data_IF_343891606096
#
_entry.id   IF_343891606096
#
_cell.length_a   1.000
_cell.length_b   1.000
_cell.length_c   1.000
_cell.angle_alpha   90.00
_cell.angle_beta   90.00
_cell.angle_gamma   90.00
#
_symmetry.space_group_name_H-M   'P 1'
#
loop_
_entity.id
_entity.type
_entity.pdbx_description
1 polymer ?
#
# COMPACT_ATOMS: atom_id res chain seq x y z
N UNK A 1 27.86 -14.25 -12.70
CA UNK A 1 27.94 -12.60 -11.67
C UNK A 1 26.79 -12.85 -10.56
N UNK A 2 26.33 -13.01 -9.11
CA UNK A 2 25.70 -12.61 -8.50
C UNK A 2 24.99 -11.80 -9.08
N UNK A 3 23.56 -11.53 -9.09
CA UNK A 3 22.55 -9.96 -9.28
C UNK A 3 22.92 -9.67 -8.18
N UNK A 4 22.89 -8.39 -7.92
CA UNK A 4 23.36 -7.44 -6.91
C UNK A 4 21.65 -7.58 -6.62
N UNK A 5 21.08 -7.74 -5.52
CA UNK A 5 20.15 -7.94 -4.47
C UNK A 5 20.62 -7.28 -3.21
N UNK A 6 18.98 -6.53 -2.80
CA UNK A 6 18.71 -5.73 -1.38
C UNK A 6 17.61 -6.86 -1.24
N UNK A 7 17.25 -6.81 0.54
CA UNK A 7 16.43 -7.08 1.15
C UNK A 7 15.75 -6.03 1.77
N UNK A 8 14.08 -5.78 1.73
CA UNK A 8 13.31 -4.86 2.31
C UNK A 8 12.60 -5.63 3.16
N UNK A 9 11.75 -4.91 4.08
CA UNK A 9 11.14 -5.81 5.29
C UNK A 9 9.55 -4.64 4.98
N UNK A 10 8.50 -5.42 4.71
CA UNK A 10 7.31 -5.22 4.90
C UNK A 10 6.33 -6.14 5.98
N UNK A 11 5.44 -4.95 6.31
CA UNK A 11 4.27 -6.20 6.89
C UNK A 11 3.45 -6.14 6.02
N UNK A 12 2.72 -7.87 6.40
CA UNK A 12 1.29 -8.20 5.58
C UNK A 12 0.28 -7.03 5.79
N UNK A 13 -0.06 -6.92 5.04
CA UNK A 13 -1.69 -6.08 5.14
C UNK A 13 -3.15 -6.94 5.77
N UNK A 14 -3.06 -8.31 5.62
CA UNK A 14 -4.04 -8.64 6.06
C UNK A 14 -3.66 -9.26 7.24
N UNK A 15 -2.70 -10.03 7.66
CA UNK A 15 -2.32 -10.56 9.01
C UNK A 15 -1.12 -9.77 9.86
N UNK A 16 -0.57 -9.00 9.69
CA UNK A 16 0.28 -8.20 10.12
C UNK A 16 1.76 -8.84 9.99
N UNK A 17 1.99 -9.74 10.00
CA UNK A 17 2.88 -10.75 9.71
C UNK A 17 4.21 -10.03 8.99
N UNK A 18 5.97 -9.51 9.47
CA UNK A 18 6.74 -9.13 8.47
C UNK A 18 7.07 -10.41 7.67
N UNK A 19 7.30 -9.40 6.51
CA UNK A 19 7.59 -10.25 5.04
C UNK A 19 8.94 -9.72 4.87
N UNK A 20 9.89 -10.59 4.57
CA UNK A 20 11.63 -10.25 3.70
C UNK A 20 11.08 -10.22 2.54
N UNK A 21 11.07 -9.22 1.70
CA UNK A 21 10.89 -9.12 0.09
C UNK A 21 12.64 -8.44 -0.73
N UNK A 22 13.00 -9.63 -1.34
CA UNK A 22 14.02 -9.75 -2.25
C UNK A 22 13.93 -9.21 -3.31
N UNK A 23 14.76 -7.74 -3.39
CA UNK A 23 14.66 -7.24 -4.86
C UNK A 23 15.68 -7.47 -5.43
N UNK A 24 15.51 -7.62 -7.09
CA UNK A 24 16.42 -7.71 -8.20
C UNK A 24 16.95 -6.46 -8.54
N UNK A 25 18.19 -6.29 -9.57
CA UNK A 25 18.01 -5.54 -10.31
C UNK A 25 17.63 -5.03 -11.55
N UNK A 26 16.74 -6.02 -11.99
CA UNK A 26 15.51 -5.85 -13.11
C UNK A 26 14.00 -6.01 -12.74
N UNK A 27 14.30 -5.11 -11.56
CA UNK A 27 12.54 -5.10 -11.22
C UNK A 27 12.05 -6.00 -10.81
N UNK A 28 12.35 -7.14 -10.63
CA UNK A 28 12.06 -8.42 -10.07
C UNK A 28 11.67 -8.25 -8.83
N UNK A 29 11.01 -9.59 -8.13
CA UNK A 29 10.73 -9.39 -6.76
C UNK A 29 10.50 -11.26 -6.13
N UNK A 30 10.85 -11.43 -4.89
CA UNK A 30 10.49 -12.33 -4.79
C UNK A 30 10.12 -12.39 -2.85
N UNK A 31 8.93 -13.36 -2.16
CA UNK A 31 8.82 -12.99 -0.77
C UNK A 31 7.56 -12.39 -0.59
N UNK A 32 6.75 -12.15 -1.64
CA UNK A 32 5.23 -11.32 -1.02
C UNK A 32 4.40 -10.98 -2.51
N UNK A 33 3.28 -10.58 -2.26
CA UNK A 33 3.07 -10.10 -2.99
C UNK A 33 2.74 -8.85 -3.03
N UNK A 34 2.87 -7.79 -4.22
CA UNK A 34 2.59 -6.30 -3.82
C UNK A 34 1.56 -6.21 -4.98
N UNK A 35 0.39 -4.92 -4.33
CA UNK A 35 -1.10 -5.02 -5.16
C UNK A 35 -1.08 -3.15 -5.35
N UNK A 36 -0.04 -2.34 -4.92
CA UNK A 36 -0.01 -1.00 -5.03
C UNK A 36 0.32 -0.62 -4.17
N UNK A 37 -0.27 1.00 -4.47
CA UNK A 37 0.30 2.28 -3.71
C UNK A 37 -0.81 2.69 -3.25
N UNK A 38 -1.29 3.17 -2.19
CA UNK A 38 -2.51 3.81 -1.37
C UNK A 38 -2.11 5.53 -1.02
N UNK A 39 -2.68 6.35 -0.52
CA UNK A 39 -2.50 7.07 -0.17
C UNK A 39 -3.47 7.64 0.90
N UNK A 40 -3.29 7.88 1.81
CA UNK A 40 -3.83 8.90 3.21
C UNK A 40 -3.73 10.07 3.41
N UNK A 41 -4.61 10.68 4.02
CA UNK A 41 -4.41 12.45 4.96
C UNK A 41 -3.17 12.21 5.96
N UNK A 42 -2.68 12.63 5.75
CA UNK A 42 -1.05 12.74 7.07
C UNK A 42 -1.99 13.13 8.03
N UNK A 43 -1.87 12.48 9.59
CA UNK A 43 -2.38 13.17 11.15
C UNK A 43 -1.68 13.95 11.37
N UNK A 44 -1.41 14.33 11.15
CA UNK A 44 -0.16 15.80 11.62
C UNK A 44 -0.70 17.01 10.87
N UNK A 45 -1.49 16.92 9.58
CA UNK A 45 -1.55 17.93 8.94
C UNK A 45 -2.82 19.04 9.62
N UNK A 46 -2.68 20.38 9.34
CA UNK A 46 -3.83 20.91 10.03
C UNK A 46 -4.80 21.18 8.92
N UNK A 47 -4.70 20.69 7.70
CA UNK A 47 -5.61 20.55 6.43
C UNK A 47 -6.92 20.25 6.63
N UNK A 48 -7.90 20.74 6.09
CA UNK A 48 -9.74 19.92 5.96
C UNK A 48 -10.24 19.41 4.55
N UNK A 49 -11.36 18.79 4.51
CA UNK A 49 -11.85 18.74 3.72
C UNK A 49 -12.65 19.30 3.35
N UNK A 50 -12.68 20.08 1.65
CA UNK A 50 -13.35 20.85 1.44
C UNK A 50 -14.26 20.51 0.46
N UNK A 51 -15.56 21.17 0.58
CA UNK A 51 -16.83 20.00 0.07
C UNK A 51 -16.32 20.88 -1.75
N UNK A 52 -16.60 19.72 -2.64
CA UNK A 52 -16.08 19.95 -3.92
C UNK A 52 -17.55 20.00 -5.04
N UNK A 53 -18.93 19.32 -4.23
CA UNK A 53 -19.53 19.31 -5.10
C UNK A 53 -20.66 18.45 -4.13
N UNK A 54 -21.77 18.47 -4.43
CA UNK A 54 -23.01 17.10 -3.74
C UNK A 54 -23.42 16.54 -4.99
N UNK A 55 -23.56 14.88 -4.34
CA UNK A 55 -24.36 13.83 -5.15
C UNK A 55 -25.54 13.24 -4.04
N UNK A 56 -26.56 13.13 -4.38
CA UNK A 56 -27.75 12.14 -3.61
C UNK A 56 -27.66 12.72 -2.52
N UNK A 57 -27.42 14.16 -2.29
CA UNK A 57 -27.93 14.86 -0.75
C UNK A 57 -26.80 14.50 -0.05
N UNK A 58 -25.37 14.10 -0.21
CA UNK A 58 -24.13 13.91 0.39
C UNK A 58 -23.14 14.75 -0.88
N UNK A 59 -22.47 15.64 0.61
CA UNK A 59 -21.29 16.50 0.40
C UNK A 59 -20.31 15.40 -0.83
N UNK A 60 -19.43 15.82 -1.71
CA UNK A 60 -18.64 15.33 -2.29
C UNK A 60 -17.08 16.00 -1.63
N UNK A 61 -16.55 15.79 -0.98
CA UNK A 61 -15.49 16.41 -0.50
C UNK A 61 -13.78 15.87 -1.01
N UNK A 62 -12.80 16.85 -1.08
CA UNK A 62 -11.53 16.79 -1.46
C UNK A 62 -11.03 17.13 -0.52
N UNK A 63 -9.53 16.50 0.31
CA UNK A 63 -8.37 16.43 1.36
C UNK A 63 -7.48 17.78 0.46
N UNK A 64 -7.53 18.91 1.33
CA UNK A 64 -6.33 19.70 0.91
C UNK A 64 -5.35 19.91 1.45
N UNK A 65 -4.43 18.62 2.01
CA UNK A 65 -3.71 18.38 2.87
C UNK A 65 -2.34 17.93 2.58
N UNK A 66 -1.37 17.59 2.82
CA UNK A 66 -0.56 16.43 2.79
C UNK A 66 -1.06 15.21 2.82
N UNK A 67 -0.53 14.44 2.43
CA UNK A 67 -0.73 12.79 1.79
C UNK A 67 0.66 11.89 2.47
N UNK A 68 -0.12 10.43 3.22
CA UNK A 68 1.22 9.71 3.28
C UNK A 68 1.17 8.72 2.41
N UNK A 69 2.00 8.58 1.48
CA UNK A 69 1.78 6.89 0.40
C UNK A 69 2.10 5.70 1.31
N UNK A 70 1.44 4.50 1.40
CA UNK A 70 1.74 3.15 1.70
C UNK A 70 1.54 2.20 0.65
N UNK A 71 2.49 1.54 0.98
CA UNK A 71 2.77 -0.03 -0.32
C UNK A 71 1.65 -0.82 0.11
N UNK A 72 0.68 -1.44 -0.42
CA UNK A 72 -0.67 -2.43 -0.14
C UNK A 72 0.84 -3.97 -0.61
N UNK A 73 0.77 -4.88 0.56
CA UNK A 73 1.80 -6.06 0.43
C UNK A 73 0.88 -7.10 0.96
N UNK A 74 0.93 -8.02 0.52
CA UNK A 74 0.55 -9.63 1.40
C UNK A 74 1.91 -10.36 1.31
N UNK A 75 1.54 -11.73 2.04
CA UNK A 75 2.20 -12.95 2.29
C UNK A 75 1.86 -13.87 1.42
N UNK A 76 2.29 -14.63 1.35
CA UNK A 76 2.09 -15.91 0.28
C UNK A 76 0.78 -16.96 1.22
N UNK A 77 0.78 -17.25 1.97
CA UNK A 77 -0.62 -17.55 2.73
C UNK A 77 -2.08 -16.81 2.30
N UNK A 78 -1.82 -15.65 2.70
CA UNK A 78 -2.69 -14.71 2.70
C UNK A 78 -3.17 -14.32 1.25
N UNK A 79 -2.52 -13.97 0.32
CA UNK A 79 -2.59 -14.09 -1.07
C UNK A 79 -3.42 -14.93 -1.95
N UNK A 80 -2.72 -16.09 -1.35
CA UNK A 80 -2.97 -17.82 -1.60
C UNK A 80 -4.37 -17.92 -1.50
N UNK A 81 -4.85 -18.10 -0.19
CA UNK A 81 -6.56 -17.68 0.31
C UNK A 81 -7.46 -17.22 -0.02
N UNK A 82 -7.17 -16.30 -0.80
CA UNK A 82 -8.13 -15.33 -1.50
C UNK A 82 -8.32 -15.88 -3.26
N UNK A 83 -7.00 -17.08 -4.21
CA UNK A 83 -7.05 -17.06 -4.71
C UNK A 83 -8.14 -18.82 -5.11
N UNK A 84 -8.27 -19.91 -3.88
CA UNK A 84 -9.17 -20.79 -3.73
C UNK A 84 -10.60 -20.29 -4.06
N UNK A 85 -11.30 -19.43 -4.46
CA UNK A 85 -12.74 -19.07 -4.15
C UNK A 85 -13.30 -19.23 -5.53
#
# INVERSE_FOLDING_TARGET
MPKEKRTIERDCMECDQTIEITLYEDDTYEGGHYFGEFTVPDEDSEAEYEKTAEWEGHDVVKWTGEEDSYEYWECDDCFSSRLAD
#
